data_IF_432090104137
#
_entry.id   IF_432090104137
#
_cell.length_a   1.000
_cell.length_b   1.000
_cell.length_c   1.000
_cell.angle_alpha   90.00
_cell.angle_beta   90.00
_cell.angle_gamma   90.00
#
_symmetry.space_group_name_H-M   'P 1'
#
loop_
_entity.id
_entity.type
_entity.pdbx_description
1 polymer ?
#
# COMPACT_ATOMS: atom_id res chain seq x y z
N UNK A 1 -5.18 -11.02 0.88
CA UNK A 1 -4.36 -10.33 0.63
C UNK A 1 -4.02 -10.57 -0.96
N UNK A 2 -3.84 -9.53 -1.61
CA UNK A 2 -3.30 -9.78 -2.74
C UNK A 2 -2.08 -10.29 -3.17
N UNK A 3 -2.09 -11.12 -3.97
CA UNK A 3 -0.88 -12.49 -4.13
C UNK A 3 0.39 -11.34 -4.54
N UNK A 4 0.15 -9.87 -4.89
CA UNK A 4 1.27 -8.94 -5.09
C UNK A 4 1.79 -8.68 -4.16
N UNK A 5 1.26 -8.86 -2.68
CA UNK A 5 1.76 -8.53 -1.63
C UNK A 5 2.92 -9.62 -0.96
N UNK A 6 3.90 -9.49 -0.34
CA UNK A 6 4.79 -10.09 0.80
C UNK A 6 3.71 -10.80 1.77
N UNK A 7 4.32 -12.26 2.25
CA UNK A 7 3.99 -13.30 3.21
C UNK A 7 4.10 -12.27 4.88
N UNK A 8 3.04 -12.62 5.46
CA UNK A 8 3.23 -11.61 6.93
C UNK A 8 4.37 -11.86 7.84
N UNK A 9 5.52 -13.18 7.07
CA UNK A 9 6.85 -13.11 7.79
C UNK A 9 7.71 -12.81 6.92
N UNK A 10 7.76 -11.62 5.56
CA UNK A 10 8.11 -11.58 4.64
C UNK A 10 9.39 -10.32 5.67
N UNK A 11 10.29 -10.35 5.06
CA UNK A 11 12.13 -9.54 5.71
C UNK A 11 13.00 -9.22 4.53
N UNK A 12 12.48 -7.81 4.23
CA UNK A 12 13.80 -7.18 3.16
C UNK A 12 14.38 -6.67 3.31
N UNK A 13 15.84 -6.32 3.10
CA UNK A 13 16.88 -5.02 3.55
C UNK A 13 17.11 -4.76 1.86
N UNK A 14 16.92 -3.01 1.44
CA UNK A 14 17.42 -2.20 0.62
C UNK A 14 18.13 -1.57 0.24
N UNK A 15 18.24 -0.75 -0.60
CA UNK A 15 19.76 0.64 -0.04
C UNK A 15 18.87 1.33 1.24
N UNK A 16 17.65 1.92 0.47
CA UNK A 16 17.03 3.29 1.12
C UNK A 16 16.37 2.70 2.39
N UNK A 17 16.51 2.02 3.30
CA UNK A 17 16.04 1.60 4.51
C UNK A 17 16.64 0.40 5.30
N UNK A 18 16.87 0.48 6.60
CA UNK A 18 16.99 -0.74 7.34
C UNK A 18 16.76 -2.03 6.79
N UNK A 19 15.17 -2.18 6.82
CA UNK A 19 14.65 -3.17 6.32
C UNK A 19 12.98 -2.69 6.37
N UNK A 20 12.58 -4.06 5.73
CA UNK A 20 11.13 -4.03 5.71
C UNK A 20 10.35 -4.99 5.88
N UNK A 21 9.15 -5.11 7.01
CA UNK A 21 8.73 -5.97 7.66
C UNK A 21 7.30 -6.30 6.71
N UNK A 22 6.66 -7.89 6.96
CA UNK A 22 5.45 -8.04 6.88
C UNK A 22 4.42 -7.78 5.33
N UNK A 23 3.62 -8.23 5.48
CA UNK A 23 2.61 -8.23 4.15
C UNK A 23 2.66 -6.80 3.24
N UNK A 24 2.49 -5.65 3.83
CA UNK A 24 2.86 -4.61 3.89
C UNK A 24 4.03 -4.01 3.55
N UNK A 25 5.00 -5.20 3.37
CA UNK A 25 6.63 -4.24 3.39
C UNK A 25 6.97 -3.12 4.29
N UNK A 26 5.91 -2.77 5.22
CA UNK A 26 6.47 -1.93 6.28
C UNK A 26 7.81 -1.40 6.95
N UNK A 27 8.46 -0.37 7.14
CA UNK A 27 9.38 0.34 6.49
C UNK A 27 10.19 0.74 8.18
N UNK A 28 11.48 -0.04 8.10
CA UNK A 28 12.46 0.56 9.62
C UNK A 28 13.41 1.42 8.72
N UNK A 29 13.02 2.79 8.32
CA UNK A 29 14.02 3.81 7.84
C UNK A 29 15.68 3.88 7.93
N UNK A 30 15.99 4.50 7.34
CA UNK A 30 17.93 4.61 8.11
C UNK A 30 18.02 5.37 8.98
N UNK A 31 16.91 6.27 10.13
CA UNK A 31 16.99 6.88 11.55
C UNK A 31 16.49 6.11 12.59
N UNK A 32 15.83 4.06 11.93
CA UNK A 32 14.86 3.95 13.11
C UNK A 32 13.22 4.42 12.90
N UNK A 33 12.80 5.40 11.96
CA UNK A 33 11.50 5.52 11.70
C UNK A 33 11.03 4.92 11.18
N UNK A 34 9.63 4.93 11.22
CA UNK A 34 8.46 4.66 9.56
C UNK A 34 7.63 3.74 9.99
N UNK A 35 6.74 2.88 8.83
CA UNK A 35 5.59 2.47 9.39
C UNK A 35 5.37 1.37 10.02
N UNK A 36 6.71 0.53 10.42
CA UNK A 36 7.13 -1.02 10.92
C UNK A 36 7.00 -0.30 12.98
N UNK A 37 8.12 0.74 12.94
CA UNK A 37 7.98 1.07 14.30
C UNK A 37 6.82 1.23 14.68
N UNK A 38 6.24 2.22 13.96
CA UNK A 38 4.77 2.73 14.59
C UNK A 38 4.15 1.75 14.55
N UNK A 39 3.76 0.41 13.91
CA UNK A 39 3.17 -0.44 13.95
C UNK A 39 3.61 -1.76 15.14
N UNK A 40 4.65 -1.36 15.58
CA UNK A 40 5.38 -2.11 16.72
C UNK A 40 4.59 -1.83 17.83
N UNK A 41 5.35 -0.31 17.71
CA UNK A 41 4.74 1.06 19.09
C UNK A 41 3.14 0.50 19.60
N UNK A 42 2.11 0.47 18.38
CA UNK A 42 0.51 -0.06 18.51
C UNK A 42 0.34 -1.10 19.21
N UNK A 43 1.38 -2.36 18.94
CA UNK A 43 0.92 -3.64 19.34
C UNK A 43 1.75 -3.68 20.64
N UNK A 44 2.65 -3.11 20.69
CA UNK A 44 3.44 -2.87 22.15
C UNK A 44 2.03 -2.32 22.93
N UNK A 45 1.32 -1.18 23.00
CA UNK A 45 0.22 -0.20 23.64
C UNK A 45 -0.88 -1.75 23.85
N UNK A 46 -1.40 -2.21 22.44
CA UNK A 46 -2.16 -3.05 22.31
C UNK A 46 -2.11 -4.24 23.58
N UNK A 47 -0.92 -4.94 23.05
CA UNK A 47 -0.57 -6.36 23.77
C UNK A 47 0.55 -6.26 24.60
N UNK A 48 0.89 -5.52 25.95
CA UNK A 48 2.24 -5.33 26.10
C UNK A 48 3.46 -6.65 26.68
N UNK A 49 2.62 -7.62 27.15
CA UNK A 49 3.46 -8.65 27.70
C UNK A 49 3.77 -9.69 26.54
N UNK A 50 2.61 -9.69 25.32
CA UNK A 50 2.90 -10.28 24.18
C UNK A 50 4.02 -9.44 23.32
N UNK A 51 4.15 -8.24 23.24
CA UNK A 51 5.48 -7.19 22.89
C UNK A 51 6.32 -7.87 23.50
N UNK A 52 6.55 -7.69 25.08
CA UNK A 52 7.49 -8.34 25.74
C UNK A 52 8.19 -9.67 25.11
N UNK A 53 7.38 -10.71 25.43
CA UNK A 53 7.76 -12.12 24.57
C UNK A 53 8.46 -11.90 23.29
N UNK A 54 7.89 -11.09 22.10
CA UNK A 54 8.15 -11.08 20.58
C UNK A 54 9.04 -9.94 20.16
N UNK A 55 9.17 -9.20 21.36
CA UNK A 55 10.14 -7.92 20.91
C UNK A 55 11.48 -7.71 21.65
N UNK A 56 11.39 -7.24 22.85
CA UNK A 56 11.55 -7.28 23.87
C UNK A 56 12.85 -7.89 24.26
N UNK A 57 12.47 -9.15 24.63
CA UNK A 57 13.03 -10.07 25.05
C UNK A 57 14.03 -10.74 24.25
N UNK A 58 13.59 -10.77 23.01
CA UNK A 58 14.46 -10.47 21.71
C UNK A 58 15.53 -9.79 21.09
N UNK A 59 16.02 -8.46 21.59
CA UNK A 59 16.50 -7.68 21.48
C UNK A 59 16.10 -6.29 21.15
N UNK A 60 14.57 -6.69 20.50
CA UNK A 60 13.92 -5.15 19.36
C UNK A 60 13.40 -4.64 21.19
N UNK A 61 13.66 -3.22 20.44
CA UNK A 61 12.36 -1.76 21.08
C UNK A 61 12.15 -0.84 20.53
N UNK A 62 11.29 -0.02 21.45
CA UNK A 62 10.63 0.78 20.19
C UNK A 62 10.50 1.54 21.49
N UNK A 63 10.42 3.21 21.07
CA UNK A 63 10.30 4.08 21.90
C UNK A 63 9.50 5.41 21.41
N UNK A 64 9.41 6.50 22.20
CA UNK A 64 8.13 7.06 21.27
C UNK A 64 9.05 8.26 21.81
N UNK A 65 9.55 9.32 20.79
CA UNK A 65 10.52 10.31 20.60
C UNK A 65 9.73 11.40 20.23
N UNK A 66 10.40 13.10 20.60
CA UNK A 66 9.64 13.91 20.00
C UNK A 66 9.53 14.02 18.74
N UNK A 67 10.32 13.29 18.29
CA UNK A 67 10.14 13.72 16.36
C UNK A 67 9.25 12.33 15.68
N UNK A 68 8.89 11.08 17.15
CA UNK A 68 8.02 10.27 15.91
C UNK A 68 8.50 8.93 17.55
N UNK A 69 7.95 7.89 16.50
CA UNK A 69 8.44 6.31 16.75
C UNK A 69 9.58 5.80 16.05
N UNK A 70 10.77 5.47 16.85
CA UNK A 70 12.07 5.37 16.23
C UNK A 70 12.19 3.68 16.91
N UNK A 71 13.08 2.78 16.64
CA UNK A 71 13.22 1.30 16.42
C UNK A 71 14.52 1.28 17.03
N UNK A 72 14.84 0.25 17.77
CA UNK A 72 16.30 0.06 18.60
C UNK A 72 16.20 -1.77 18.33
N UNK A 73 17.31 -2.08 18.06
CA UNK A 73 18.12 -3.41 18.68
C UNK A 73 19.29 -3.32 19.77
N UNK A 74 18.95 -3.86 21.24
CA UNK A 74 19.70 -4.25 22.19
C UNK A 74 20.90 -4.96 21.59
N UNK A 75 21.93 -4.52 22.26
CA UNK A 75 23.12 -5.45 21.91
C UNK A 75 23.96 -5.75 23.17
N UNK A 76 25.34 -6.10 23.31
CA UNK A 76 26.23 -6.15 24.78
C UNK A 76 26.87 -4.53 24.88
N UNK A 77 26.74 -3.76 23.57
CA UNK A 77 27.41 -2.55 23.88
C UNK A 77 26.16 -1.43 23.91
N UNK A 78 25.08 -1.42 23.90
CA UNK A 78 24.03 -0.98 23.81
C UNK A 78 22.83 -0.69 23.00
N UNK A 79 21.90 -0.60 23.26
CA UNK A 79 20.83 0.28 21.84
C UNK A 79 21.58 0.68 20.61
N UNK A 80 21.33 -0.36 19.75
CA UNK A 80 21.56 0.64 18.20
C UNK A 80 20.84 0.75 16.93
N UNK A 81 20.75 1.45 16.67
CA UNK A 81 19.45 2.05 15.38
C UNK A 81 20.43 2.34 14.14
N UNK A 82 19.90 2.81 13.45
CA UNK A 82 20.02 3.17 12.16
C UNK A 82 22.12 2.43 11.60
N UNK A 83 22.80 3.66 10.99
CA UNK A 83 23.71 2.56 10.34
C UNK A 83 24.19 1.40 11.02
N UNK A 84 24.25 1.64 11.97
CA UNK A 84 24.77 0.39 12.98
C UNK A 84 23.79 -1.14 12.68
N UNK A 85 22.65 -1.01 13.32
CA UNK A 85 21.73 -1.50 13.06
C UNK A 85 21.75 -2.25 11.69
N UNK A 86 21.24 -1.59 10.13
CA UNK A 86 21.66 -1.24 8.90
C UNK A 86 22.58 -2.97 8.63
N UNK A 87 23.91 -2.52 9.15
CA UNK A 87 24.97 -3.40 9.19
C UNK A 87 24.66 -4.72 9.66
N UNK A 88 24.28 -4.59 10.91
CA UNK A 88 24.10 -5.83 11.40
C UNK A 88 22.77 -7.03 10.87
N UNK A 89 21.94 -5.98 10.46
CA UNK A 89 20.77 -7.35 9.76
C UNK A 89 21.01 -7.80 8.26
N UNK A 90 22.42 -7.12 8.13
CA UNK A 90 22.73 -7.46 6.72
C UNK A 90 24.37 -8.17 6.92
N UNK A 91 24.54 -8.36 7.88
CA UNK A 91 25.82 -9.02 7.82
C UNK A 91 25.61 -10.91 7.88
N UNK A 92 26.44 -10.89 6.64
CA UNK A 92 26.79 -12.52 6.17
C UNK A 92 26.13 -12.23 4.65
N UNK A 93 25.18 -11.48 4.26
CA UNK A 93 24.37 -11.45 3.32
C UNK A 93 25.04 -10.50 1.93
N UNK A 94 25.90 -11.40 1.29
CA UNK A 94 26.62 -10.88 0.36
C UNK A 94 26.60 -11.64 -1.05
N UNK A 95 26.85 -11.62 -2.03
CA UNK A 95 27.13 -12.48 -3.43
C UNK A 95 27.44 -13.27 -3.19
N UNK A 96 28.27 -14.14 -2.53
CA UNK A 96 29.04 -15.34 -2.23
C UNK A 96 27.50 -15.99 -1.46
N UNK A 97 26.71 -15.60 -0.75
CA UNK A 97 26.13 -16.43 0.26
C UNK A 97 24.26 -16.66 -0.99
N UNK A 98 24.90 -15.97 -1.84
CA UNK A 98 23.19 -15.81 -2.54
C UNK A 98 22.67 -17.43 -2.90
N UNK A 99 20.87 -17.11 -2.16
CA UNK A 99 20.66 -18.39 -2.03
C UNK A 99 21.13 -19.80 -0.90
N UNK A 100 21.87 -18.84 0.39
CA UNK A 100 22.40 -19.37 1.22
C UNK A 100 21.70 -19.11 2.42
N UNK A 101 21.07 -20.66 3.71
CA UNK A 101 20.40 -20.12 4.55
C UNK A 101 21.29 -19.41 5.64
N UNK A 102 21.79 -18.48 6.00
CA UNK A 102 22.43 -17.99 6.94
C UNK A 102 21.52 -17.42 8.22
N UNK A 103 22.36 -17.54 9.38
CA UNK A 103 21.80 -17.50 10.63
C UNK A 103 21.82 -15.91 10.92
N UNK A 104 20.78 -15.16 10.74
CA UNK A 104 20.61 -13.59 11.87
C UNK A 104 19.70 -13.85 12.69
N UNK A 105 20.38 -13.97 14.08
CA UNK A 105 19.28 -13.69 14.94
C UNK A 105 18.39 -12.40 15.18
N UNK A 106 18.96 -10.81 14.92
CA UNK A 106 18.03 -10.11 14.32
C UNK A 106 16.37 -10.74 13.98
N UNK A 107 16.88 -10.71 12.55
CA UNK A 107 16.03 -11.14 11.51
C UNK A 107 15.35 -12.68 11.46
N UNK A 108 15.71 -13.63 12.73
CA UNK A 108 15.14 -14.89 12.94
C UNK A 108 13.73 -14.32 13.86
N UNK A 109 14.09 -13.48 14.72
CA UNK A 109 13.26 -13.20 16.23
C UNK A 109 11.99 -12.27 14.98
N UNK A 110 12.27 -11.56 14.43
CA UNK A 110 11.04 -10.93 13.10
C UNK A 110 10.69 -11.50 12.49
N UNK A 111 11.19 -12.67 12.06
CA UNK A 111 10.30 -13.76 11.00
C UNK A 111 8.94 -14.46 12.16
N UNK A 112 9.73 -15.31 13.37
CA UNK A 112 8.72 -15.56 14.15
C UNK A 112 7.48 -14.44 14.78
N UNK A 113 7.66 -13.19 14.97
CA UNK A 113 6.89 -12.36 15.38
C UNK A 113 5.34 -12.10 13.98
N UNK A 114 6.38 -11.93 12.51
CA UNK A 114 5.16 -12.28 11.02
C UNK A 114 4.23 -13.63 11.33
N UNK A 115 4.78 -14.93 12.46
CA UNK A 115 3.63 -15.50 12.46
C UNK A 115 2.87 -16.08 13.44
N UNK A 116 3.05 -14.68 14.62
CA UNK A 116 1.92 -14.39 15.47
C UNK A 116 0.63 -14.09 15.42
N UNK A 117 -0.39 -14.87 15.58
CA UNK A 117 -1.81 -14.44 15.10
C UNK A 117 -2.02 -13.00 15.62
N UNK A 118 -1.74 -12.70 17.05
CA UNK A 118 -2.32 -11.11 16.96
C UNK A 118 -1.12 -10.33 16.06
N UNK A 119 -0.31 -10.56 16.05
CA UNK A 119 0.71 -9.54 14.86
C UNK A 119 -0.05 -9.98 13.66
N UNK A 120 -0.32 -10.93 13.29
CA UNK A 120 -0.45 -11.44 11.81
C UNK A 120 -2.13 -10.00 11.81
N UNK A 121 -3.08 -9.96 12.54
CA UNK A 121 -4.15 -9.46 13.16
C UNK A 121 -3.91 -7.95 12.79
N UNK A 122 -2.51 -7.90 13.55
CA UNK A 122 -2.42 -6.10 13.35
C UNK A 122 -2.04 -5.66 12.02
N UNK A 123 -1.44 -6.99 11.24
CA UNK A 123 -1.42 -6.48 9.92
C UNK A 123 -2.46 -6.41 8.85
N UNK A 124 -3.25 -7.32 9.29
CA UNK A 124 -4.50 -7.31 8.23
C UNK A 124 -5.40 -6.07 8.48
N UNK A 125 -5.30 -5.64 10.33
CA UNK A 125 -6.02 -4.57 10.68
C UNK A 125 -5.45 -3.13 9.47
N UNK A 126 -4.43 -2.78 9.36
CA UNK A 126 -3.85 -2.25 8.71
C UNK A 126 -3.57 -2.09 7.48
N UNK A 127 -4.05 -3.24 6.56
CA UNK A 127 -4.50 -3.09 5.50
C UNK A 127 -5.94 -2.69 5.38
N UNK A 128 -6.81 -2.91 6.33
CA UNK A 128 -8.14 -1.92 6.58
C UNK A 128 -7.99 -0.83 6.62
N UNK A 129 -7.55 -0.25 7.65
CA UNK A 129 -7.13 1.30 7.91
C UNK A 129 -6.40 1.80 6.32
N UNK A 130 -5.70 1.04 5.78
CA UNK A 130 -4.98 2.17 4.64
C UNK A 130 -5.87 1.69 3.57
N UNK A 131 -6.67 1.16 3.18
CA UNK A 131 -7.74 0.75 2.15
C UNK A 131 -8.82 1.88 2.42
N UNK A 132 -9.45 2.37 3.46
CA UNK A 132 -9.86 3.22 4.39
C UNK A 132 -9.70 4.82 3.60
N UNK A 133 -8.55 4.82 4.49
CA UNK A 133 -7.73 5.79 4.14
C UNK A 133 -7.41 6.37 3.09
N UNK A 134 -7.44 5.70 1.91
CA UNK A 134 -7.26 6.14 0.24
C UNK A 134 -8.45 6.17 0.01
N UNK A 135 -9.04 5.34 0.18
CA UNK A 135 -10.73 5.30 -0.25
C UNK A 135 -11.79 6.28 -0.52
N UNK A 136 -11.57 7.19 0.74
CA UNK A 136 -11.83 8.38 1.18
C UNK A 136 -11.05 9.64 0.68
N UNK A 137 -10.11 9.66 0.04
CA UNK A 137 -9.53 10.66 -0.17
C UNK A 137 -10.42 10.86 -1.99
N UNK A 138 -10.05 12.75 -2.02
CA UNK A 138 -10.92 12.82 -3.24
C UNK A 138 -9.49 12.93 -4.50
N UNK A 139 -9.57 12.37 -5.84
CA UNK A 139 -8.92 12.43 -6.79
C UNK A 139 -8.44 13.94 -7.00
N UNK A 140 -7.21 14.27 -7.54
CA UNK A 140 -6.77 15.57 -8.00
C UNK A 140 -8.01 15.94 -8.89
N UNK A 141 -8.55 17.01 -8.93
CA UNK A 141 -9.85 17.54 -10.09
C UNK A 141 -10.74 17.03 -9.96
N UNK A 142 -11.10 16.53 -8.42
CA UNK A 142 -12.75 15.21 -8.26
C UNK A 142 -12.91 16.10 -6.99
N UNK A 143 -14.34 16.40 -7.22
CA UNK A 143 -15.00 16.86 -5.61
C UNK A 143 -15.73 15.51 -4.94
N UNK A 144 -15.72 14.24 -5.70
CA UNK A 144 -16.04 12.97 -5.04
C UNK A 144 -15.03 12.32 -4.50
N UNK A 145 -15.11 11.32 -3.13
CA UNK A 145 -14.10 10.44 -3.19
C UNK A 145 -13.86 9.17 -3.72
N UNK A 146 -12.69 8.50 -3.99
CA UNK A 146 -12.07 7.33 -4.51
C UNK A 146 -13.16 6.41 -4.57
N UNK A 147 -13.87 6.07 -2.95
CA UNK A 147 -15.02 4.69 -3.03
C UNK A 147 -15.72 5.33 -3.93
N UNK A 148 -16.10 6.44 -4.23
CA UNK A 148 -17.68 6.48 -4.89
C UNK A 148 -17.20 6.42 -6.11
N UNK A 149 -16.46 6.54 -7.07
CA UNK A 149 -15.97 5.77 -8.09
C UNK A 149 -15.73 4.35 -8.17
N UNK A 150 -14.92 3.94 -7.60
CA UNK A 150 -14.59 2.91 -7.21
C UNK A 150 -14.96 1.98 -6.23
N UNK A 151 -16.19 1.46 -6.10
CA UNK A 151 -17.15 0.73 -5.14
C UNK A 151 -16.59 -0.60 -5.39
N UNK A 152 -16.69 -1.37 -6.62
CA UNK A 152 -16.00 -2.66 -6.69
C UNK A 152 -14.96 -3.33 -5.69
N UNK A 153 -15.07 -4.51 -5.56
CA UNK A 153 -13.75 -5.53 -5.17
C UNK A 153 -12.43 -5.16 -5.61
N UNK A 154 -12.24 -5.30 -7.04
CA UNK A 154 -10.95 -5.26 -8.08
C UNK A 154 -10.61 -3.35 -7.96
N UNK A 155 -11.58 -2.57 -7.63
CA UNK A 155 -11.34 -0.99 -7.83
C UNK A 155 -10.80 -0.67 -6.26
N UNK A 156 -11.39 -1.20 -4.92
CA UNK A 156 -11.08 -1.50 -3.91
C UNK A 156 -9.26 -1.82 -3.51
N UNK A 157 -9.20 -2.82 -4.28
CA UNK A 157 -8.12 -3.56 -4.46
C UNK A 157 -6.49 -2.69 -5.31
N UNK A 158 -7.23 -2.32 -6.15
CA UNK A 158 -6.29 -2.08 -7.15
C UNK A 158 -5.56 -0.19 -6.28
N UNK A 159 -6.43 0.49 -5.29
CA UNK A 159 -6.40 1.49 -4.79
C UNK A 159 -5.37 1.09 -3.56
N UNK A 160 -5.88 -0.27 -2.94
CA UNK A 160 -4.87 -1.14 -1.63
C UNK A 160 -3.44 -1.00 -2.04
N UNK A 161 -3.43 -1.64 -3.53
CA UNK A 161 -1.86 -2.14 -4.24
C UNK A 161 -1.37 -0.91 -4.62
N UNK A 162 -1.92 0.21 -4.92
CA UNK A 162 -0.92 1.55 -5.50
C UNK A 162 -0.63 1.87 -3.70
N UNK A 163 -1.56 2.12 -3.14
CA UNK A 163 -1.44 2.80 -1.59
C UNK A 163 -0.07 2.23 -1.00
N UNK A 164 0.16 0.88 -0.75
CA UNK A 164 1.18 0.50 -0.65
C UNK A 164 2.28 0.72 -1.47
N UNK A 165 2.49 0.62 -2.32
CA UNK A 165 3.78 0.76 -3.47
C UNK A 165 4.07 2.13 -3.67
N UNK A 166 3.24 2.81 -4.09
CA UNK A 166 3.19 4.07 -4.53
C UNK A 166 2.44 5.34 -3.41
N UNK A 167 2.09 5.42 -2.17
CA UNK A 167 1.14 6.20 -1.57
C UNK A 167 0.83 7.89 -2.28
N UNK A 168 2.28 8.55 -2.26
CA UNK A 168 2.17 9.83 -2.98
C UNK A 168 1.21 10.30 -3.75
N UNK A 169 1.35 8.91 -4.88
CA UNK A 169 0.66 9.43 -6.12
C UNK A 169 -0.77 8.84 -6.24
N UNK A 170 -1.40 7.97 -5.50
CA UNK A 170 -2.69 7.44 -5.76
C UNK A 170 -3.89 8.74 -6.06
N UNK A 171 -3.87 10.09 -5.53
CA UNK A 171 -4.91 10.81 -5.63
C UNK A 171 -4.70 11.58 -7.00
N UNK A 172 -3.19 11.91 -7.57
CA UNK A 172 -3.08 12.31 -8.65
C UNK A 172 -3.12 11.40 -9.68
N UNK A 173 -3.04 10.10 -9.51
CA UNK A 173 -3.03 8.92 -11.19
C UNK A 173 -4.58 8.57 -11.04
N UNK A 174 -5.84 8.78 -10.04
CA UNK A 174 -6.66 8.23 -9.85
C UNK A 174 -7.41 9.70 -10.98
N UNK A 175 -7.09 10.62 -10.46
CA UNK A 175 -7.69 11.62 -11.18
C UNK A 175 -7.81 11.98 -12.43
N UNK A 176 -5.81 11.80 -12.74
CA UNK A 176 -5.18 11.51 -14.46
C UNK A 176 -6.40 10.34 -15.38
N UNK A 177 -6.58 9.46 -14.54
CA UNK A 177 -7.50 8.41 -15.36
C UNK A 177 -8.63 8.73 -15.30
N UNK A 178 -9.37 9.73 -14.30
CA UNK A 178 -11.02 10.14 -14.84
C UNK A 178 -10.88 10.92 -15.48
N UNK A 179 -10.11 11.55 -15.44
CA UNK A 179 -9.81 13.33 -16.72
C UNK A 179 -9.68 12.36 -17.92
N UNK A 180 -9.15 11.25 -17.95
CA UNK A 180 -9.38 10.44 -19.90
C UNK A 180 -10.22 10.31 -19.56
N UNK A 181 -11.39 9.28 -18.96
CA UNK A 181 -12.36 8.63 -19.05
C UNK A 181 -13.29 9.60 -19.08
N UNK A 182 -13.43 11.06 -18.69
CA UNK A 182 -14.00 11.99 -19.10
C UNK A 182 -14.36 12.76 -20.26
N UNK A 183 -12.81 12.82 -20.91
CA UNK A 183 -12.55 13.48 -22.41
C UNK A 183 -13.13 12.87 -23.31
N UNK A 184 -12.60 11.14 -23.08
CA UNK A 184 -12.85 10.37 -23.75
C UNK A 184 -14.53 10.26 -24.46
N UNK A 185 -14.94 10.35 -23.32
CA UNK A 185 -16.72 10.38 -23.09
C UNK A 185 -17.20 11.46 -23.32
N UNK A 186 -16.73 12.83 -23.66
CA UNK A 186 -16.98 13.85 -24.03
C UNK A 186 -17.07 14.13 -25.25
N UNK A 187 -15.78 13.38 -26.05
CA UNK A 187 -15.56 13.36 -27.46
C UNK A 187 -16.36 12.21 -28.56
N UNK A 188 -17.22 11.33 -27.61
CA UNK A 188 -17.83 10.39 -28.57
C UNK A 188 -19.02 10.72 -28.57
N UNK A 189 -19.40 11.95 -27.14
CA UNK A 189 -20.60 12.77 -27.42
C UNK A 189 -20.76 14.21 -28.53
N UNK A 190 -20.02 14.63 -28.65
CA UNK A 190 -19.70 15.93 -29.17
C UNK A 190 -19.63 15.09 -31.04
N UNK A 191 -18.97 14.40 -31.03
CA UNK A 191 -18.68 13.27 -32.20
C UNK A 191 -20.66 12.49 -33.31
N UNK A 192 -21.20 12.06 -31.65
CA UNK A 192 -22.57 11.34 -32.07
C UNK A 192 -23.26 12.93 -32.49
N UNK A 193 -23.17 13.72 -31.59
CA UNK A 193 -24.41 14.70 -31.45
C UNK A 193 -23.80 15.65 -33.02
N UNK A 194 -23.03 15.53 -33.51
CA UNK A 194 -22.99 16.22 -35.45
C UNK A 194 -23.47 15.42 -36.40
N UNK A 195 -23.68 13.92 -36.07
CA UNK A 195 -24.63 13.33 -37.06
C UNK A 195 -25.52 13.20 -37.18
N UNK A 196 -26.50 13.74 -35.60
CA UNK A 196 -27.98 13.89 -35.23
C UNK A 196 -28.72 14.76 -35.43
N UNK A 197 -29.50 15.24 -36.14
CA UNK A 197 -30.50 16.15 -36.90
C UNK A 197 -31.49 17.15 -35.51
N UNK A 198 -32.09 15.79 -35.08
CA UNK A 198 -32.80 16.36 -34.33
C UNK A 198 -32.62 16.56 -32.68
N UNK A 199 -33.04 17.32 -32.55
CA UNK A 199 -32.46 17.87 -31.30
C UNK A 199 -32.67 16.81 -29.96
N UNK A 200 -33.86 16.14 -30.10
CA UNK A 200 -34.27 15.16 -28.87
C UNK A 200 -33.84 14.09 -29.06
N UNK A 201 -32.66 13.77 -29.92
CA UNK A 201 -31.39 12.20 -29.86
C UNK A 201 -30.25 12.80 -29.73
N UNK A 202 -30.08 14.16 -29.30
CA UNK A 202 -28.69 14.06 -28.48
C UNK A 202 -28.48 13.97 -27.69
N UNK A 203 -27.27 13.42 -27.63
CA UNK A 203 -27.31 12.60 -25.78
C UNK A 203 -26.29 14.00 -24.88
N UNK A 204 -26.72 14.55 -23.56
CA UNK A 204 -25.90 15.06 -22.77
C UNK A 204 -24.84 14.40 -22.63
N UNK A 205 -23.96 15.20 -22.03
CA UNK A 205 -22.52 15.07 -21.05
C UNK A 205 -23.01 14.10 -20.33
N UNK A 206 -22.01 13.16 -19.55
CA UNK A 206 -22.10 12.01 -18.57
C UNK A 206 -21.91 13.17 -17.39
N UNK A 207 -23.30 12.85 -16.10
CA UNK A 207 -22.77 13.55 -14.76
C UNK A 207 -21.01 13.12 -14.49
N UNK A 208 -20.44 14.56 -13.83
CA UNK A 208 -19.48 14.19 -13.04
C UNK A 208 -19.45 13.70 -11.77
N UNK A 209 -20.50 13.52 -11.05
CA UNK A 209 -21.14 12.68 -9.82
C UNK A 209 -21.22 11.38 -10.41
N UNK A 210 -20.40 10.48 -9.63
CA UNK A 210 -20.41 9.11 -9.93
C UNK A 210 -21.43 8.71 -9.19
N UNK A 211 -22.12 9.27 -8.29
CA UNK A 211 -23.47 8.47 -7.84
C UNK A 211 -24.49 9.03 -8.70
N UNK A 212 -24.98 9.67 -10.19
CA UNK A 212 -25.95 9.53 -10.44
C UNK A 212 -25.49 8.46 -11.64
N UNK A 213 -24.69 7.50 -11.71
CA UNK A 213 -24.43 6.91 -12.98
C UNK A 213 -25.01 5.93 -12.92
N UNK A 214 -26.19 5.43 -11.90
CA UNK A 214 -26.80 4.42 -11.78
C UNK A 214 -26.09 2.92 -12.21
N UNK A 215 -27.20 2.38 -13.34
CA UNK A 215 -26.65 1.32 -13.64
C UNK A 215 -25.26 1.02 -14.54
N UNK A 216 -24.92 2.24 -14.88
CA UNK A 216 -23.69 2.44 -15.68
C UNK A 216 -22.79 2.66 -14.74
N UNK A 217 -22.59 2.75 -13.69
CA UNK A 217 -21.82 2.91 -12.60
C UNK A 217 -21.00 1.44 -12.83
N UNK A 218 -20.77 0.46 -12.80
CA UNK A 218 -19.79 -0.67 -13.11
C UNK A 218 -19.04 -0.31 -14.11
N UNK A 219 -19.82 0.08 -15.70
CA UNK A 219 -19.35 0.41 -16.79
C UNK A 219 -18.32 1.13 -16.75
N UNK A 220 -18.33 2.38 -16.42
CA UNK A 220 -17.45 3.54 -16.06
C UNK A 220 -16.69 3.55 -15.08
N UNK A 221 -16.72 2.82 -14.11
CA UNK A 221 -16.16 2.08 -13.06
C UNK A 221 -14.43 1.39 -13.31
N UNK A 222 -15.03 0.45 -14.36
CA UNK A 222 -14.33 -0.60 -15.05
C UNK A 222 -13.69 0.07 -16.81
N UNK A 223 -14.08 0.69 -17.16
CA UNK A 223 -13.38 2.02 -17.99
C UNK A 223 -12.45 2.84 -17.59
N UNK A 224 -12.47 2.97 -16.41
CA UNK A 224 -11.61 4.09 -15.30
C UNK A 224 -10.65 3.21 -14.47
N UNK A 225 -10.61 2.09 -14.52
CA UNK A 225 -9.93 0.98 -13.81
C UNK A 225 -8.97 0.59 -15.15
N UNK A 226 -9.09 0.52 -16.16
CA UNK A 226 -8.46 -0.05 -17.34
C UNK A 226 -7.36 1.33 -18.00
N UNK A 227 -7.66 2.23 -17.66
CA UNK A 227 -6.92 3.69 -17.68
C UNK A 227 -6.09 3.74 -16.22
N UNK A 228 -6.43 3.96 -15.19
CA UNK A 228 -5.98 3.62 -14.37
C UNK A 228 -5.00 2.71 -13.71
N UNK A 229 -5.39 1.56 -14.19
CA UNK A 229 -4.69 0.35 -13.56
C UNK A 229 -3.23 0.26 -13.94
N UNK A 230 -2.93 0.11 -15.45
CA UNK A 230 -1.64 -0.30 -15.98
C UNK A 230 -0.65 0.90 -15.95
N UNK A 231 -1.54 2.08 -15.51
CA UNK A 231 -1.11 3.72 -15.75
C UNK A 231 -0.36 4.57 -13.97
N UNK A 232 -0.60 3.99 -13.46
CA UNK A 232 0.29 3.88 -11.86
C UNK A 232 1.80 4.50 -11.81
N UNK A 233 1.75 5.30 -11.14
CA UNK A 233 3.38 5.61 -10.82
C UNK A 233 3.91 5.07 -10.18
N UNK A 234 4.12 3.09 -10.25
CA UNK A 234 4.45 2.80 -9.23
C UNK A 234 5.38 1.33 -10.25
N UNK A 235 5.80 0.40 -9.36
CA UNK A 235 7.01 -0.74 -9.71
C UNK A 235 5.77 -1.54 -10.06
N UNK A 236 6.22 -1.88 -11.71
CA UNK A 236 5.50 -3.17 -12.50
C UNK A 236 3.62 -3.15 -12.35
N UNK A 237 3.08 -1.54 -12.34
CA UNK A 237 1.99 -1.06 -12.40
C UNK A 237 0.97 -2.15 -13.11
N UNK A 238 1.49 -2.08 -14.71
CA UNK A 238 0.61 -3.32 -15.49
C UNK A 238 0.39 -4.77 -14.98
N UNK A 239 1.60 -5.28 -14.79
CA UNK A 239 1.54 -6.69 -14.70
C UNK A 239 0.72 -6.98 -13.52
N UNK A 240 1.46 -6.24 -12.17
CA UNK A 240 0.53 -5.98 -10.64
C UNK A 240 -1.34 -5.89 -10.88
N UNK A 241 -1.48 -4.82 -11.98
CA UNK A 241 -3.08 -4.74 -12.62
C UNK A 241 -3.33 -6.01 -12.83
N UNK A 242 -2.74 -6.62 -13.91
CA UNK A 242 -3.45 -7.75 -14.92
C UNK A 242 -3.33 -8.98 -14.02
N UNK A 243 -2.70 -9.06 -12.53
CA UNK A 243 -2.53 -10.37 -11.63
C UNK A 243 -3.90 -9.81 -10.80
N UNK A 244 -3.72 -8.84 -9.95
CA UNK A 244 -5.26 -8.69 -9.49
C UNK A 244 -6.74 -8.79 -10.22
N UNK A 245 -6.50 -8.36 -11.42
CA UNK A 245 -7.44 -8.29 -12.37
C UNK A 245 -7.76 -9.88 -12.54
N UNK A 246 -7.54 -10.94 -12.30
CA UNK A 246 -7.04 -12.30 -12.64
C UNK A 246 -8.22 -12.71 -11.43
N UNK A 247 -7.99 -12.59 -10.26
CA UNK A 247 -9.00 -12.80 -9.45
C UNK A 247 -10.21 -12.46 -8.78
N UNK A 248 -11.01 -11.76 -9.61
CA UNK A 248 -12.04 -11.03 -9.55
C UNK A 248 -12.72 -11.42 -10.75
#
# INVERSE_FOLDING_TARGET
MAKNEGNCDSIQAYDRVILTVGAMQKTVGIDGRGEFPIQVYEFKEKYPQKYKVLFENCGWTVEKEDDGIRMYYETSEGKITGSKLRTLVRTGFDANSLNQNLPNEPLAHLIKVGKDEDFIRKQVYDFILRIRKYCDKKPNGYSYQIKEYFNSPLGKAIVLDHSVNAPANVTRDVGAAITTFFNEKDTEIIEFNKTVTNVTDKKSKISRNPNDWGSKHLQYENRILELYGPARDMNDAKNRYDKIKKEF
#
